data_IF_266704077068
#
_entry.id   IF_266704077068
#
_cell.length_a   1.000
_cell.length_b   1.000
_cell.length_c   1.000
_cell.angle_alpha   90.00
_cell.angle_beta   90.00
_cell.angle_gamma   90.00
#
_symmetry.space_group_name_H-M   'P 1'
#
loop_
_entity.id
_entity.type
_entity.pdbx_description
1 polymer ?
#
# COMPACT_ATOMS: atom_id res chain seq x y z
N UNK A 1 -6.53 58.04 -9.45
CA UNK A 1 -5.61 57.43 -8.92
C UNK A 1 -5.59 56.55 -7.82
N UNK A 2 -6.41 56.78 -6.90
CA UNK A 2 -6.63 56.54 -5.78
C UNK A 2 -7.49 55.65 -5.17
N UNK A 3 -8.12 55.15 -5.86
CA UNK A 3 -9.30 54.03 -5.72
C UNK A 3 -9.35 52.94 -6.08
N UNK A 4 -8.64 52.92 -6.90
CA UNK A 4 -7.63 51.27 -7.43
C UNK A 4 -6.78 50.82 -6.67
N UNK A 5 -5.52 51.39 -5.65
CA UNK A 5 -5.15 51.00 -4.80
C UNK A 5 -5.66 50.40 -3.14
N UNK A 6 -7.07 50.97 -2.94
CA UNK A 6 -7.98 50.55 -1.92
C UNK A 6 -8.75 49.31 -2.10
N UNK A 7 -9.01 49.17 -3.47
CA UNK A 7 -9.52 47.78 -4.24
C UNK A 7 -8.94 46.77 -3.80
N UNK A 8 -7.17 46.93 -4.21
CA UNK A 8 -6.22 46.69 -4.14
C UNK A 8 -6.01 46.02 -2.80
N UNK A 9 -5.99 46.80 -1.72
CA UNK A 9 -6.03 46.57 -0.50
C UNK A 9 -6.79 45.70 0.30
N UNK A 10 -7.60 45.69 -0.41
CA UNK A 10 -9.30 44.39 0.31
C UNK A 10 -8.85 43.41 -0.57
N UNK A 11 -8.69 43.26 -1.82
CA UNK A 11 -8.45 41.83 -2.36
C UNK A 11 -7.09 41.53 -1.73
N UNK A 12 -6.10 41.59 -1.63
CA UNK A 12 -4.94 41.55 -0.55
C UNK A 12 -5.91 40.81 0.86
N UNK A 13 -6.35 41.49 1.14
CA UNK A 13 -6.70 41.10 2.84
C UNK A 13 -7.76 40.07 3.05
N UNK A 14 -8.76 39.84 2.11
CA UNK A 14 -9.58 39.21 1.69
C UNK A 14 -8.86 37.71 1.67
N UNK A 15 -7.96 37.85 0.44
CA UNK A 15 -7.06 36.26 0.19
C UNK A 15 -6.46 36.09 1.16
N UNK A 16 -5.65 36.80 2.73
CA UNK A 16 -5.26 36.22 3.89
C UNK A 16 -5.86 35.91 4.68
N UNK A 17 -7.46 36.65 4.37
CA UNK A 17 -8.42 36.37 5.92
C UNK A 17 -8.24 34.37 5.07
N UNK A 18 -8.77 34.20 4.22
CA UNK A 18 -9.59 33.14 3.61
C UNK A 18 -7.66 32.03 3.76
N UNK A 19 -7.29 32.49 3.67
CA UNK A 19 -5.75 31.78 3.63
C UNK A 19 -5.49 31.39 5.19
N UNK A 20 -5.69 32.49 6.04
CA UNK A 20 -5.42 32.01 7.50
C UNK A 20 -6.78 31.44 8.10
N UNK A 21 -7.75 31.66 7.89
CA UNK A 21 -8.96 30.60 8.02
C UNK A 21 -9.15 29.10 7.62
N UNK A 22 -8.59 29.21 6.23
CA UNK A 22 -8.14 27.55 5.80
C UNK A 22 -7.31 26.92 6.78
N UNK A 23 -6.53 27.78 7.22
CA UNK A 23 -5.02 27.25 7.85
C UNK A 23 -5.65 26.42 9.26
N UNK A 24 -6.27 27.62 9.77
CA UNK A 24 -7.73 27.38 11.38
C UNK A 24 -8.17 26.48 11.48
N UNK A 25 -8.85 26.28 10.26
CA UNK A 25 -10.08 25.29 9.99
C UNK A 25 -9.14 23.72 9.82
N UNK A 26 -8.65 24.01 8.87
CA UNK A 26 -7.42 22.32 8.69
C UNK A 26 -6.85 22.23 10.04
N UNK A 27 -6.46 23.15 11.00
CA UNK A 27 -5.88 22.88 12.49
C UNK A 27 -6.68 22.75 13.67
N UNK A 28 -8.35 22.77 13.03
CA UNK A 28 -9.16 22.64 14.28
C UNK A 28 -10.05 21.79 13.67
N UNK A 29 -10.11 21.10 12.73
CA UNK A 29 -10.57 20.03 12.16
C UNK A 29 -10.20 18.39 13.08
N UNK A 30 -10.82 18.23 13.87
CA UNK A 30 -10.40 16.85 14.60
C UNK A 30 -9.35 15.68 13.61
N UNK A 31 -8.56 15.07 13.94
CA UNK A 31 -7.77 14.08 13.08
C UNK A 31 -8.41 13.28 13.80
N UNK A 32 -9.81 12.95 12.30
CA UNK A 32 -10.36 12.08 12.40
C UNK A 32 -10.30 11.06 11.48
N UNK A 33 -8.94 11.44 11.18
CA UNK A 33 -8.29 10.75 9.57
C UNK A 33 -6.79 9.66 10.13
N UNK A 34 -6.45 9.10 8.58
CA UNK A 34 -5.08 8.64 9.15
C UNK A 34 -3.84 8.95 9.33
N UNK A 35 -4.46 10.19 8.87
CA UNK A 35 -3.15 11.57 8.77
C UNK A 35 -2.33 11.70 10.01
N UNK A 36 -2.95 11.20 11.45
CA UNK A 36 -1.67 10.72 12.97
C UNK A 36 -1.28 9.85 12.71
N UNK A 37 -1.91 8.87 12.05
CA UNK A 37 -0.65 7.49 12.31
C UNK A 37 -0.03 7.34 11.64
N UNK A 38 1.10 6.83 12.66
CA UNK A 38 2.60 6.75 11.85
C UNK A 38 3.35 5.82 11.80
N UNK A 39 3.00 5.05 12.42
CA UNK A 39 3.04 2.98 12.69
C UNK A 39 1.75 2.32 12.34
N UNK A 40 2.71 0.82 12.02
CA UNK A 40 1.80 0.03 12.13
C UNK A 40 1.25 -0.61 13.45
N UNK A 41 1.71 0.16 14.20
CA UNK A 41 1.40 -0.37 16.38
C UNK A 41 0.65 0.30 16.08
N UNK A 42 0.32 2.25 15.96
CA UNK A 42 -0.64 2.85 16.32
C UNK A 42 -2.02 2.72 15.29
N UNK A 43 -1.94 1.53 14.03
CA UNK A 43 -2.64 1.14 13.16
C UNK A 43 -3.63 -0.12 14.08
N UNK A 44 -2.56 -0.70 14.72
CA UNK A 44 -3.08 -2.22 15.57
C UNK A 44 -4.31 -1.91 16.29
N UNK A 45 -4.39 -0.81 17.23
CA UNK A 45 -5.73 -0.89 17.82
C UNK A 45 -7.21 -0.46 17.31
N UNK A 46 -6.79 -0.08 15.71
CA UNK A 46 -8.05 1.18 15.42
C UNK A 46 -8.97 -0.15 14.72
N UNK A 47 -9.87 0.00 14.63
CA UNK A 47 -11.00 -0.63 14.35
C UNK A 47 -10.65 -0.76 12.56
N UNK A 48 -10.78 -1.80 12.08
CA UNK A 48 -10.57 -1.46 10.33
C UNK A 48 -12.15 -2.66 9.43
N UNK A 49 -12.26 -1.93 8.41
CA UNK A 49 -13.41 -2.78 7.48
C UNK A 49 -12.71 -2.86 6.56
N UNK A 50 -12.68 -4.68 5.77
CA UNK A 50 -12.21 -4.80 4.66
C UNK A 50 -13.50 -4.06 4.15
N UNK A 51 -13.81 -3.59 2.96
CA UNK A 51 -14.30 -3.52 1.89
C UNK A 51 -14.36 -4.42 0.59
N UNK A 52 -13.03 -5.32 -0.08
CA UNK A 52 -13.21 -5.47 -0.72
C UNK A 52 -11.90 -7.13 -0.08
N UNK A 53 -12.10 -8.07 -0.87
CA UNK A 53 -11.51 -9.04 -1.29
C UNK A 53 -11.40 -9.79 -2.20
N UNK A 54 -10.16 -10.16 -2.86
CA UNK A 54 -9.94 -10.44 -4.35
C UNK A 54 -10.72 -11.76 -4.41
N UNK A 55 -11.45 -11.86 -5.69
CA UNK A 55 -12.44 -12.82 -5.69
C UNK A 55 -13.96 -12.57 -4.73
N UNK A 56 -14.23 -11.08 -4.39
CA UNK A 56 -15.77 -10.71 -4.13
C UNK A 56 -16.42 -10.33 -5.26
N UNK A 57 -18.08 -10.76 -5.47
CA UNK A 57 -18.63 -9.97 -6.50
C UNK A 57 -18.72 -11.61 -8.09
N UNK A 58 -19.12 -10.62 -8.44
CA UNK A 58 -19.74 -11.56 -10.06
C UNK A 58 -18.47 -11.43 -10.61
N UNK A 59 -17.35 -11.24 -11.14
CA UNK A 59 -15.69 -11.08 -11.58
C UNK A 59 -15.22 -12.54 -11.19
N UNK A 60 -16.01 -13.14 -9.83
CA UNK A 60 -14.88 -14.52 -9.41
C UNK A 60 -14.27 -15.17 -10.14
N UNK A 61 -15.39 -15.87 -11.17
CA UNK A 61 -15.33 -16.66 -11.96
C UNK A 61 -13.84 -16.59 -13.34
N UNK A 62 -14.18 -15.18 -13.74
CA UNK A 62 -12.94 -14.31 -14.64
C UNK A 62 -12.09 -14.29 -13.92
N UNK A 63 -12.06 -14.25 -12.88
CA UNK A 63 -10.58 -13.91 -11.88
C UNK A 63 -9.62 -15.37 -11.89
N UNK A 64 -10.63 -16.01 -11.31
CA UNK A 64 -10.00 -17.53 -11.07
C UNK A 64 -9.31 -18.03 -12.16
N UNK A 65 -10.44 -17.83 -13.81
CA UNK A 65 -9.69 -18.34 -15.15
C UNK A 65 -8.44 -17.88 -15.30
N UNK A 66 -8.42 -16.18 -15.21
CA UNK A 66 -7.57 -15.82 -15.32
C UNK A 66 -6.13 -15.78 -14.61
N UNK A 67 -6.05 -16.27 -13.17
CA UNK A 67 -5.09 -16.27 -12.46
C UNK A 67 -4.75 -17.84 -12.71
N UNK A 68 -5.62 -18.92 -13.21
CA UNK A 68 -5.19 -20.16 -13.40
C UNK A 68 -4.61 -20.25 -14.80
N UNK A 69 -4.86 -19.68 -15.79
CA UNK A 69 -4.82 -19.90 -17.42
C UNK A 69 -3.80 -18.88 -17.66
N UNK A 70 -3.21 -17.76 -17.26
CA UNK A 70 -2.67 -16.66 -17.54
C UNK A 70 -1.16 -16.73 -15.97
N UNK A 71 -0.99 -17.76 -15.27
CA UNK A 71 -0.03 -17.97 -14.13
C UNK A 71 1.22 -17.43 -14.72
N UNK A 72 2.05 -17.25 -16.41
CA UNK A 72 3.09 -17.24 -16.75
C UNK A 72 3.08 -15.62 -16.99
N UNK A 73 2.10 -15.47 -17.27
CA UNK A 73 1.55 -13.58 -17.08
C UNK A 73 2.00 -13.26 -16.41
N UNK A 74 1.71 -13.38 -15.11
CA UNK A 74 2.01 -12.98 -13.92
C UNK A 74 3.25 -13.00 -12.88
N UNK A 75 3.82 -14.05 -13.17
CA UNK A 75 5.22 -14.33 -13.25
C UNK A 75 6.25 -13.64 -14.12
N UNK A 76 5.42 -13.14 -15.18
CA UNK A 76 5.96 -12.86 -16.53
C UNK A 76 6.37 -10.83 -15.60
N UNK A 77 5.10 -10.51 -15.29
CA UNK A 77 4.85 -9.43 -14.91
C UNK A 77 5.35 -8.76 -13.66
N UNK A 78 5.82 -9.86 -12.67
CA UNK A 78 6.88 -9.93 -11.81
C UNK A 78 7.95 -9.95 -12.19
N UNK A 79 8.71 -10.49 -13.09
CA UNK A 79 10.04 -10.61 -13.79
C UNK A 79 10.19 -9.27 -14.30
N UNK A 80 9.39 -8.59 -15.27
CA UNK A 80 9.76 -6.94 -15.72
C UNK A 80 9.62 -6.10 -14.83
N UNK A 81 9.78 -6.39 -13.28
CA UNK A 81 9.33 -5.33 -12.59
C UNK A 81 10.94 -4.53 -12.32
N UNK A 82 10.98 -3.28 -12.71
CA UNK A 82 12.95 -2.70 -12.24
C UNK A 82 13.59 -2.90 -11.21
N UNK A 83 12.94 -3.40 -9.96
CA UNK A 83 13.36 -3.50 -9.00
C UNK A 83 13.03 -4.65 -8.32
N UNK A 84 13.80 -5.73 -7.54
CA UNK A 84 13.32 -6.93 -7.34
C UNK A 84 14.24 -6.78 -5.98
N UNK A 85 13.85 -7.04 -4.84
CA UNK A 85 14.36 -6.88 -3.39
C UNK A 85 14.11 -7.76 -2.56
N UNK A 86 15.17 -8.44 -1.94
CA UNK A 86 14.57 -8.91 -0.28
C UNK A 86 14.64 -7.63 0.97
N UNK A 87 13.04 -7.59 1.47
CA UNK A 87 13.36 -6.10 2.34
C UNK A 87 12.51 -6.67 3.76
N UNK A 88 12.39 -5.78 4.56
CA UNK A 88 11.22 -5.38 5.74
C UNK A 88 11.11 -4.51 5.72
N UNK A 89 9.94 -4.61 6.16
CA UNK A 89 8.89 -3.53 6.92
C UNK A 89 9.85 -2.54 7.85
N UNK A 90 9.76 -1.20 7.86
CA UNK A 90 10.61 -0.67 9.08
C UNK A 90 9.22 -0.35 10.34
N UNK A 91 8.05 -0.92 10.06
CA UNK A 91 6.78 -0.57 10.39
C UNK A 91 5.95 1.28 10.52
N UNK A 92 7.01 2.19 9.84
CA UNK A 92 6.53 3.56 9.34
C UNK A 92 5.36 3.54 8.19
N UNK A 93 4.62 4.43 8.46
CA UNK A 93 3.29 4.39 7.55
C UNK A 93 3.29 5.90 7.30
N UNK A 94 2.35 6.67 6.57
CA UNK A 94 2.70 7.63 5.78
C UNK A 94 0.93 7.42 4.61
N UNK A 95 -0.18 8.53 5.57
CA UNK A 95 -0.74 8.54 4.84
C UNK A 95 -1.69 10.02 4.17
N UNK A 96 -1.97 9.68 3.11
CA UNK A 96 -2.29 10.75 2.14
C UNK A 96 -3.23 10.64 1.16
N UNK A 97 -4.40 11.90 0.66
CA UNK A 97 -5.47 11.76 0.44
C UNK A 97 -5.29 10.82 -0.57
N UNK A 98 -6.03 9.66 -0.75
CA UNK A 98 -6.41 8.23 -1.51
C UNK A 98 -4.68 7.63 -2.03
N UNK A 99 -4.13 7.65 -0.86
CA UNK A 99 -2.73 6.99 -0.80
C UNK A 99 -2.29 6.76 0.39
N UNK A 100 -1.21 5.73 0.10
CA UNK A 100 -0.88 5.41 1.79
C UNK A 100 0.60 4.75 0.92
N UNK A 101 1.38 5.08 1.68
CA UNK A 101 3.12 4.87 1.69
C UNK A 101 3.20 3.63 3.01
N UNK A 102 4.24 2.85 2.90
CA UNK A 102 4.96 2.05 4.10
C UNK A 102 6.20 2.04 3.93
N UNK A 103 7.04 2.65 5.17
CA UNK A 103 8.88 2.86 4.62
C UNK A 103 9.23 0.67 4.64
N UNK A 104 10.15 0.48 3.85
CA UNK A 104 10.90 -0.80 4.12
C UNK A 104 12.70 -0.41 4.43
N UNK A 105 12.95 -1.30 4.64
CA UNK A 105 14.54 -1.49 4.57
C UNK A 105 14.91 -2.55 3.62
N UNK A 106 15.91 -2.42 2.75
CA UNK A 106 16.67 -3.50 1.54
C UNK A 106 17.47 -4.36 2.33
N UNK A 107 17.18 -5.76 2.18
CA UNK A 107 18.29 -6.31 2.69
C UNK A 107 19.29 -7.05 2.09
N UNK A 108 18.65 -7.19 0.53
CA UNK A 108 19.21 -7.65 -0.57
C UNK A 108 19.15 -7.37 -1.59
N UNK A 109 19.65 -7.18 -2.91
CA UNK A 109 19.44 -6.91 -4.32
C UNK A 109 19.26 -8.33 -5.19
N UNK A 110 17.80 -8.18 -5.80
CA UNK A 110 17.98 -9.40 -7.13
C UNK A 110 18.55 -8.50 -8.16
N UNK A 111 17.51 -7.62 -8.19
CA UNK A 111 17.49 -6.78 -9.80
C UNK A 111 17.29 -5.27 -9.27
N UNK A 112 18.06 -4.17 -9.73
CA UNK A 112 17.93 -2.95 -9.86
C UNK A 112 18.73 -2.25 -9.19
N UNK A 113 19.88 -2.53 -8.83
CA UNK A 113 21.02 -2.01 -7.79
C UNK A 113 21.48 -0.91 -8.39
N UNK A 114 20.97 -0.21 -10.06
CA UNK A 114 20.69 1.04 -10.04
C UNK A 114 20.39 2.20 -9.13
N UNK A 115 19.16 1.44 -8.82
CA UNK A 115 18.23 1.90 -8.31
C UNK A 115 18.09 2.84 -6.76
N UNK A 116 18.51 1.12 -5.91
CA UNK A 116 18.66 1.32 -4.41
C UNK A 116 19.76 0.43 -4.11
N UNK A 117 20.11 1.00 -2.68
CA UNK A 117 21.43 0.12 -2.61
C UNK A 117 21.00 -0.97 -1.19
N UNK A 118 21.62 -2.01 -0.64
CA UNK A 118 21.36 -2.47 0.50
C UNK A 118 21.49 -1.88 1.43
N UNK A 119 20.29 -2.08 2.24
CA UNK A 119 20.64 -1.15 3.61
C UNK A 119 19.89 -0.06 3.80
N UNK A 120 19.66 0.76 2.31
CA UNK A 120 18.40 1.70 2.17
C UNK A 120 17.50 1.52 2.49
N UNK A 121 16.83 2.49 2.82
CA UNK A 121 15.02 2.82 3.53
C UNK A 121 14.49 3.80 2.14
N UNK A 122 13.12 3.13 1.97
CA UNK A 122 12.80 3.32 0.70
C UNK A 122 11.08 3.49 1.17
N UNK A 123 10.31 4.39 0.49
CA UNK A 123 8.71 4.70 0.80
C UNK A 123 8.18 3.85 -0.70
N UNK A 124 7.50 2.90 -0.38
CA UNK A 124 6.37 1.64 -1.36
C UNK A 124 4.68 2.35 -0.87
N UNK A 125 4.55 3.06 -2.11
CA UNK A 125 3.24 4.07 -2.43
C UNK A 125 2.12 3.33 -3.01
N UNK A 126 1.19 2.92 -2.36
CA UNK A 126 0.23 2.32 -3.05
C UNK A 126 -1.37 3.47 -3.00
N UNK A 127 -1.81 3.59 -4.04
CA UNK A 127 -3.41 3.81 -4.22
C UNK A 127 -4.62 3.31 -3.56
N UNK A 128 -5.24 4.11 -3.31
CA UNK A 128 -6.28 4.02 -2.66
C UNK A 128 -6.72 2.57 -1.93
N UNK A 129 -5.97 2.37 -1.19
CA UNK A 129 -5.87 1.38 0.06
C UNK A 129 -6.74 1.71 1.09
N UNK A 130 -6.73 2.88 1.94
CA UNK A 130 -6.92 2.76 3.40
C UNK A 130 -7.63 4.29 3.00
N UNK A 131 -8.62 4.16 3.97
CA UNK A 131 -9.59 5.57 4.22
C UNK A 131 -10.58 5.61 5.34
N UNK A 132 -10.78 7.00 5.70
CA UNK A 132 -11.50 6.68 6.78
C UNK A 132 -12.94 7.67 6.23
N UNK A 133 -13.95 6.41 6.37
CA UNK A 133 -15.77 6.82 5.90
C UNK A 133 -16.42 6.17 8.06
N UNK A 134 -17.12 7.12 7.33
CA UNK A 134 -18.08 7.50 8.40
C UNK A 134 -17.19 6.66 10.40
N UNK A 135 -15.91 7.72 10.47
CA UNK A 135 -14.91 7.32 11.30
C UNK A 135 -14.38 6.40 11.57
N UNK A 136 -14.73 5.30 10.81
CA UNK A 136 -14.41 3.81 10.60
C UNK A 136 -13.31 3.80 9.55
N UNK A 137 -12.12 3.02 9.96
CA UNK A 137 -11.08 2.66 8.64
C UNK A 137 -11.69 1.96 7.61
N UNK A 138 -11.49 2.31 6.35
CA UNK A 138 -11.97 1.38 5.63
C UNK A 138 -10.58 0.93 4.63
N UNK A 139 -10.78 -0.49 4.40
CA UNK A 139 -9.48 -0.87 3.61
C UNK A 139 -9.86 -2.10 2.37
N UNK A 140 -9.23 -1.46 1.44
CA UNK A 140 -9.74 -1.43 -0.30
C UNK A 140 -8.80 -2.17 -0.83
N UNK A 141 -7.31 -2.28 0.12
CA UNK A 141 -6.61 -3.42 -1.06
C UNK A 141 -6.28 -4.46 -0.65
N UNK A 142 -5.77 -5.63 -1.70
CA UNK A 142 -5.71 -6.47 -1.59
C UNK A 142 -4.53 -7.73 -0.78
N UNK A 143 -3.63 -6.47 -1.30
CA UNK A 143 -2.74 -7.32 -0.57
C UNK A 143 -2.65 -6.22 1.24
N UNK A 144 -2.19 -6.78 2.44
CA UNK A 144 -2.22 -6.36 3.82
C UNK A 144 -0.70 -5.47 3.54
N UNK A 145 -0.78 -4.47 4.68
CA UNK A 145 0.37 -4.26 4.88
C UNK A 145 1.84 -5.21 5.25
N UNK A 146 2.84 -5.26 5.31
CA UNK A 146 4.48 -5.48 5.46
C UNK A 146 4.30 -5.72 6.79
N UNK A 147 3.87 -6.84 7.88
CA UNK A 147 4.00 -6.50 8.91
C UNK A 147 5.64 -7.70 9.25
N UNK A 148 6.04 -8.13 10.34
CA UNK A 148 7.14 -8.31 11.10
C UNK A 148 7.64 -9.60 10.04
N UNK A 149 8.88 -9.74 9.62
CA UNK A 149 9.31 -10.84 8.56
C UNK A 149 10.15 -10.11 7.10
N UNK A 150 10.32 -10.72 6.59
CA UNK A 150 11.24 -10.73 5.31
C UNK A 150 10.07 -11.10 4.49
N UNK A 151 10.35 -10.11 2.91
CA UNK A 151 9.68 -10.30 2.00
C UNK A 151 9.98 -10.23 0.89
N UNK A 152 9.92 -11.06 -0.21
CA UNK A 152 10.51 -10.88 -1.69
C UNK A 152 9.20 -9.42 -2.25
N UNK A 153 9.89 -8.26 -2.93
CA UNK A 153 9.13 -7.36 -3.33
C UNK A 153 9.72 -6.79 -5.02
N UNK A 154 8.57 -6.61 -5.74
CA UNK A 154 8.99 -6.18 -7.04
C UNK A 154 8.69 -4.42 -6.92
N UNK A 155 9.14 -3.82 -7.66
CA UNK A 155 8.73 -2.53 -7.41
C UNK A 155 8.93 -1.98 -9.03
N UNK A 156 8.31 -0.86 -9.50
CA UNK A 156 8.86 0.07 -10.76
C UNK A 156 9.26 1.69 -9.92
N UNK A 157 10.25 1.79 -10.66
CA UNK A 157 11.16 2.49 -10.96
C UNK A 157 10.66 4.01 -11.13
N UNK A 158 9.42 3.72 -11.61
CA UNK A 158 8.73 5.66 -11.37
C UNK A 158 8.63 6.44 -10.65
N UNK A 159 9.52 7.49 -10.33
CA UNK A 159 9.76 8.00 -8.87
C UNK A 159 8.30 8.79 -8.70
N UNK A 160 7.60 8.60 -7.85
CA UNK A 160 6.49 9.44 -7.57
C UNK A 160 6.36 10.47 -7.28
N UNK A 161 7.42 11.29 -7.05
CA UNK A 161 7.76 12.37 -6.48
C UNK A 161 9.65 12.71 -6.70
N UNK A 162 9.34 14.21 -7.60
CA UNK A 162 10.83 14.64 -7.79
C UNK A 162 10.78 15.59 -6.96
N UNK A 163 10.33 15.90 -6.11
CA UNK A 163 10.56 17.26 -4.73
C UNK A 163 10.41 16.77 -3.50
N UNK A 164 10.76 14.93 -3.22
CA UNK A 164 11.25 14.35 -2.25
C UNK A 164 12.48 13.80 -2.31
N UNK A 165 13.23 13.92 -1.01
CA UNK A 165 14.72 13.45 -0.59
C UNK A 165 14.38 11.91 -0.39
N UNK A 166 13.31 11.25 -0.35
CA UNK A 166 13.75 10.15 0.26
C UNK A 166 13.63 9.12 -1.47
N UNK A 167 13.62 7.96 -1.32
CA UNK A 167 13.24 7.24 -2.69
C UNK A 167 11.70 6.27 -2.68
N UNK A 168 11.12 6.31 -3.55
CA UNK A 168 9.78 6.15 -3.89
C UNK A 168 9.28 5.66 -4.63
N UNK A 169 8.85 4.38 -4.39
CA UNK A 169 8.44 3.13 -5.63
C UNK A 169 7.08 3.17 -5.46
N UNK A 170 6.13 2.30 -6.64
CA UNK A 170 4.81 1.84 -6.59
C UNK A 170 5.16 0.71 -6.43
N UNK A 171 4.73 -1.03 -6.35
CA UNK A 171 4.42 -1.96 -6.82
C UNK A 171 4.38 -2.39 -7.92
N UNK A 172 5.03 -3.32 -8.32
CA UNK A 172 5.05 -3.61 -10.09
C UNK A 172 3.70 -4.19 -10.12
N UNK A 173 2.88 -5.40 -9.25
CA UNK A 173 2.08 -5.92 -8.91
C UNK A 173 0.60 -5.26 -7.98
N UNK A 174 -0.07 -5.22 -8.47
CA UNK A 174 -1.34 -5.16 -7.11
C UNK A 174 -1.86 -6.31 -6.39
N UNK A 175 -1.59 -8.00 -7.02
CA UNK A 175 -1.93 -8.88 -6.49
C UNK A 175 -0.56 -9.70 -5.54
N UNK A 176 0.45 -9.24 -6.46
CA UNK A 176 2.11 -9.93 -5.78
C UNK A 176 3.12 -8.91 -6.12
N UNK A 177 2.80 -7.74 -5.86
CA UNK A 177 3.33 -6.50 -5.43
C UNK A 177 4.97 -7.13 -4.02
N UNK A 178 4.35 -7.70 -3.13
CA UNK A 178 5.33 -8.32 -2.07
C UNK A 178 4.70 -9.65 -1.89
N UNK A 179 5.48 -10.54 -1.16
CA UNK A 179 5.66 -12.00 -1.23
C UNK A 179 6.14 -11.99 0.64
N UNK A 180 5.70 -12.77 1.31
CA UNK A 180 6.63 -13.34 2.63
C UNK A 180 7.50 -14.44 2.01
N UNK A 181 8.91 -14.73 2.10
CA UNK A 181 9.84 -15.46 1.85
C UNK A 181 9.50 -16.83 2.87
N UNK A 182 9.05 -16.64 3.87
CA UNK A 182 8.80 -17.81 5.12
C UNK A 182 8.00 -18.51 4.43
N UNK A 183 7.20 -17.99 3.16
CA UNK A 183 5.72 -18.97 2.16
C UNK A 183 4.62 -18.74 3.43
N UNK A 184 3.49 -18.62 2.82
CA UNK A 184 2.19 -18.40 3.51
C UNK A 184 1.28 -19.39 2.41
N UNK A 185 0.71 -19.62 3.32
CA UNK A 185 -0.91 -21.11 2.74
C UNK A 185 -1.70 -20.14 2.63
N UNK A 186 -2.39 -19.01 1.89
CA UNK A 186 -3.46 -18.48 1.83
C UNK A 186 -4.42 -18.64 2.03
N UNK A 187 -5.44 -18.35 3.06
CA UNK A 187 -6.81 -18.86 3.30
C UNK A 187 -7.76 -17.78 2.93
N UNK A 188 -9.36 -18.03 2.24
CA UNK A 188 -10.27 -17.17 2.40
C UNK A 188 -10.91 -16.31 3.92
N UNK A 189 -10.66 -15.38 3.68
CA UNK A 189 -10.78 -14.31 4.79
C UNK A 189 -12.44 -14.85 5.15
N UNK A 190 -12.66 -14.58 6.31
CA UNK A 190 -13.94 -15.29 6.72
C UNK A 190 -14.74 -14.04 6.99
N UNK A 191 -16.33 -14.10 7.15
CA UNK A 191 -17.01 -12.68 7.22
C UNK A 191 -16.54 -12.02 8.70
N UNK A 192 -16.82 -12.98 9.61
CA UNK A 192 -16.26 -12.44 10.75
C UNK A 192 -15.29 -11.48 11.38
N UNK A 193 -13.94 -11.77 10.26
CA UNK A 193 -12.80 -11.15 10.02
C UNK A 193 -12.77 -9.91 8.93
N UNK A 194 -13.96 -9.38 8.41
CA UNK A 194 -14.35 -8.56 7.60
C UNK A 194 -14.16 -7.19 8.49
N UNK A 195 -14.32 -7.09 9.77
CA UNK A 195 -14.82 -5.66 10.21
C UNK A 195 -14.23 -6.00 11.66
N UNK A 196 -12.70 -5.84 12.24
CA UNK A 196 -12.59 -6.21 13.10
C UNK A 196 -10.95 -5.17 13.61
N UNK A 197 -10.61 -5.15 14.93
CA UNK A 197 -9.41 -4.46 15.21
C UNK A 197 -8.00 -4.97 13.92
N UNK A 198 -7.20 -3.89 13.75
CA UNK A 198 -6.54 -3.99 12.80
C UNK A 198 -5.24 -5.40 12.87
N UNK A 199 -4.99 -5.14 14.35
CA UNK A 199 -4.02 -6.30 14.81
C UNK A 199 -4.73 -7.93 14.37
N UNK A 200 -5.96 -8.23 14.36
CA UNK A 200 -6.76 -9.29 13.78
C UNK A 200 -6.03 -9.95 12.09
N UNK A 201 -5.28 -9.00 11.62
CA UNK A 201 -5.35 -9.11 10.11
C UNK A 201 -3.61 -9.09 10.14
N UNK A 202 -2.88 -9.29 11.68
CA UNK A 202 -1.40 -9.23 11.11
C UNK A 202 -0.58 -10.43 10.55
N UNK A 203 -1.71 -11.39 10.57
CA UNK A 203 -1.28 -12.95 10.10
C UNK A 203 -1.78 -12.77 8.59
N UNK A 204 -2.69 -11.84 7.84
CA UNK A 204 -3.07 -12.12 6.33
C UNK A 204 -2.51 -11.40 5.77
N UNK A 205 -1.70 -12.51 5.36
CA UNK A 205 -1.18 -10.95 3.99
C UNK A 205 -1.72 -10.45 2.68
N UNK A 206 -2.53 -11.25 2.56
CA UNK A 206 -3.96 -11.13 0.82
C UNK A 206 -5.19 -11.69 1.46
N UNK A 207 -6.38 -10.51 1.14
CA UNK A 207 -7.27 -10.60 1.71
C UNK A 207 -8.37 -11.39 0.53
N UNK A 208 -8.39 -12.58 0.59
CA UNK A 208 -8.79 -13.18 -1.00
C UNK A 208 -10.42 -14.30 -0.08
N UNK A 209 -11.52 -14.22 -1.01
CA UNK A 209 -12.63 -14.30 -0.47
C UNK A 209 -13.24 -16.03 -0.91
N UNK A 210 -12.32 -16.73 -1.62
CA UNK A 210 -13.04 -18.15 -1.50
C UNK A 210 -12.07 -18.76 -1.91
N UNK A 211 -11.87 -20.08 -1.80
CA UNK A 211 -11.08 -21.30 -1.94
C UNK A 211 -10.05 -21.35 -3.33
N UNK A 212 -10.99 -21.04 -4.28
CA UNK A 212 -10.25 -21.25 -5.73
C UNK A 212 -10.00 -19.98 -5.85
N UNK A 213 -9.82 -18.96 -5.73
CA UNK A 213 -8.87 -18.22 -5.73
C UNK A 213 -7.46 -17.79 -5.62
N UNK A 214 -7.69 -18.84 -3.57
CA UNK A 214 -6.38 -18.50 -2.80
C UNK A 214 -5.77 -20.04 -3.19
N UNK A 215 -6.06 -21.05 -4.30
CA UNK A 215 -5.31 -22.20 -4.72
C UNK A 215 -4.80 -21.36 -5.66
N UNK A 216 -5.72 -20.97 -6.31
CA UNK A 216 -4.53 -20.19 -7.89
C UNK A 216 -3.61 -19.15 -7.50
N UNK A 217 -3.72 -18.64 -6.63
CA UNK A 217 -3.12 -17.35 -5.92
C UNK A 217 -1.62 -18.22 -5.17
N UNK A 218 -2.00 -18.90 -4.56
CA UNK A 218 -1.00 -20.10 -4.02
C UNK A 218 0.17 -20.28 -4.83
N UNK A 219 -0.07 -21.02 -5.35
CA UNK A 219 0.59 -21.51 -7.32
C UNK A 219 1.07 -20.59 -7.57
N UNK A 220 0.64 -18.75 -7.88
CA UNK A 220 1.67 -18.24 -8.57
C UNK A 220 2.74 -17.59 -7.57
N UNK A 221 1.88 -17.38 -6.33
CA UNK A 221 3.20 -17.11 -5.08
C UNK A 221 3.94 -18.20 -5.00
N UNK A 222 4.25 -19.56 -4.85
CA UNK A 222 4.63 -20.71 -5.25
C UNK A 222 6.37 -20.63 -5.87
N UNK A 223 5.42 -20.12 -7.41
CA UNK A 223 6.14 -19.87 -8.66
C UNK A 223 7.00 -18.94 -8.41
N UNK A 224 6.81 -17.36 -8.11
CA UNK A 224 7.65 -16.71 -7.80
C UNK A 224 8.76 -16.66 -6.29
N UNK A 225 8.71 -17.33 -5.38
CA UNK A 225 9.15 -17.82 -4.49
C UNK A 225 10.52 -18.27 -4.90
N UNK A 226 9.78 -19.58 -5.38
CA UNK A 226 10.83 -20.39 -6.12
C UNK A 226 12.00 -20.22 -6.93
N UNK A 227 11.13 -18.88 -7.78
CA UNK A 227 12.22 -19.08 -8.92
C UNK A 227 13.18 -17.29 -8.66
N UNK A 228 12.85 -16.87 -7.42
CA UNK A 228 13.92 -15.48 -6.78
C UNK A 228 13.99 -16.15 -5.21
N UNK A 229 14.34 -17.27 -5.15
CA UNK A 229 14.51 -17.97 -3.65
C UNK A 229 16.50 -17.25 -3.80
N UNK A 230 16.82 -16.86 -3.01
CA UNK A 230 18.19 -16.41 -2.55
C UNK A 230 19.04 -17.72 -2.89
N UNK A 231 20.13 -18.40 -3.25
CA UNK A 231 20.77 -19.17 -3.46
C UNK A 231 21.57 -19.01 -1.73
N UNK A 232 20.85 -20.34 -1.30
CA UNK A 232 21.35 -20.57 0.36
C UNK A 232 22.78 -20.68 0.63
#
# INVERSE_FOLDING_TARGET
>A
MEGWKKWYIWIVAVFLLTAVAGKVIMARTPDVGLAGVKTIDELSGRQVKLEYALGDGESREALVESLTKNQDEYVRQAEDADIIVLAKSTGALEFTTGTYGQEICVNSIIKGNEWIDENETCWIWRSYGMEVMDGQIVYRNVLDLMQDGTYLVFLNSNQLNAYRTEKEFQTASEYFGYLPIAGVEVQPIKENQRNVLYKEWSEIPVFISSKKVAAAWNEIAEMLLNKFEPDA
#
